data_IF_548376791584
#
_entry.id   IF_548376791584
#
_cell.length_a   1.000
_cell.length_b   1.000
_cell.length_c   1.000
_cell.angle_alpha   90.00
_cell.angle_beta   90.00
_cell.angle_gamma   90.00
#
_symmetry.space_group_name_H-M   'P 1'
#
loop_
_entity.id
_entity.type
_entity.pdbx_description
1 polymer ?
#
# COMPACT_ATOMS: atom_id res chain seq x y z
N UNK A 1 -9.79 12.19 17.30
CA UNK A 1 -9.80 12.18 16.19
C UNK A 1 -9.99 11.76 15.11
N UNK A 2 -9.28 12.12 13.91
CA UNK A 2 -10.12 10.99 13.02
C UNK A 2 -9.16 9.95 12.96
N UNK A 3 -10.00 8.68 12.35
CA UNK A 3 -9.59 7.41 12.51
C UNK A 3 -9.15 6.95 11.24
N UNK A 4 -7.63 6.71 10.70
CA UNK A 4 -7.44 6.44 9.70
C UNK A 4 -7.78 4.97 9.18
N UNK A 5 -8.42 3.88 9.54
CA UNK A 5 -9.22 3.02 9.50
C UNK A 5 -10.46 3.30 8.51
N UNK A 6 -11.53 4.74 8.84
CA UNK A 6 -12.43 4.80 8.03
C UNK A 6 -11.69 5.73 6.89
N UNK A 7 -11.05 6.75 6.79
CA UNK A 7 -10.12 7.23 5.67
C UNK A 7 -9.14 6.28 4.50
N UNK A 8 -8.95 5.43 5.13
CA UNK A 8 -8.38 4.27 4.31
C UNK A 8 -10.01 3.18 3.47
N UNK A 9 -10.65 3.06 4.21
CA UNK A 9 -11.52 2.31 3.93
C UNK A 9 -12.50 3.47 2.62
N UNK A 10 -12.72 4.59 2.60
CA UNK A 10 -12.98 5.33 1.56
C UNK A 10 -12.48 5.54 0.54
N UNK A 11 -11.44 5.28 0.98
CA UNK A 11 -10.68 6.00 -0.45
C UNK A 11 -10.02 4.47 -0.79
N UNK A 12 -10.27 3.37 -0.77
CA UNK A 12 -10.60 1.78 -1.14
C UNK A 12 -11.53 1.27 -1.63
N UNK A 13 -12.73 1.85 -1.15
CA UNK A 13 -14.08 1.80 -2.12
C UNK A 13 -14.59 3.20 -3.51
N UNK A 14 -13.48 4.14 -3.55
CA UNK A 14 -13.89 4.81 -3.97
C UNK A 14 -12.79 4.27 -5.34
N UNK A 15 -11.48 3.88 -4.93
CA UNK A 15 -10.35 3.18 -5.85
C UNK A 15 -11.51 2.06 -6.64
N UNK A 16 -11.84 1.20 -5.47
CA UNK A 16 -12.87 -0.06 -5.98
C UNK A 16 -14.20 0.48 -7.29
N UNK A 17 -14.63 1.69 -7.29
CA UNK A 17 -15.83 2.40 -7.94
C UNK A 17 -14.82 2.76 -8.90
N UNK A 18 -13.64 3.10 -9.40
CA UNK A 18 -13.32 3.62 -10.78
C UNK A 18 -12.39 2.72 -11.10
N UNK A 19 -11.80 1.78 -10.65
CA UNK A 19 -11.28 0.87 -11.69
C UNK A 19 -12.23 -0.57 -12.86
N UNK A 20 -13.86 -0.96 -11.35
CA UNK A 20 -14.86 -1.60 -11.90
C UNK A 20 -15.47 -0.70 -13.06
N UNK A 21 -15.56 0.37 -13.21
CA UNK A 21 -16.19 1.18 -14.19
C UNK A 21 -15.27 1.10 -15.67
N UNK A 22 -13.94 1.04 -15.02
CA UNK A 22 -13.09 2.14 -16.64
C UNK A 22 -12.01 0.78 -16.85
N UNK A 23 -11.75 -0.32 -16.10
CA UNK A 23 -11.33 -1.65 -16.68
C UNK A 23 -11.72 -2.58 -16.92
N UNK A 24 -11.66 -3.65 -17.15
CA UNK A 24 -11.90 -5.06 -17.08
C UNK A 24 -11.64 -5.95 -15.89
N UNK A 25 -11.42 -5.31 -14.91
CA UNK A 25 -10.90 -6.09 -13.80
C UNK A 25 -11.87 -6.08 -12.11
N UNK A 26 -11.88 -7.23 -11.72
CA UNK A 26 -12.51 -7.22 -10.54
C UNK A 26 -11.66 -6.83 -9.09
N UNK A 27 -12.49 -6.04 -8.24
CA UNK A 27 -11.41 -5.65 -7.28
C UNK A 27 -12.05 -6.14 -5.78
N UNK A 28 -11.32 -6.73 -5.38
CA UNK A 28 -11.25 -7.59 -4.04
C UNK A 28 -10.73 -6.84 -2.95
N UNK A 29 -11.29 -6.34 -1.80
CA UNK A 29 -11.18 -5.60 -0.69
C UNK A 29 -11.03 -6.60 0.26
N UNK A 30 -9.89 -6.70 1.26
CA UNK A 30 -9.90 -7.41 2.46
C UNK A 30 -10.80 -6.81 3.30
N UNK A 31 -11.53 -5.99 3.44
CA UNK A 31 -12.56 -5.70 4.28
C UNK A 31 -13.36 -4.34 3.44
N UNK A 32 -14.73 -4.94 3.92
CA UNK A 32 -15.43 -3.85 3.47
C UNK A 32 -16.38 -3.03 4.57
N UNK A 33 -16.10 -3.44 5.62
CA UNK A 33 -16.29 -2.72 6.71
C UNK A 33 -15.46 -2.53 7.83
N UNK A 34 -15.77 -2.04 9.31
CA UNK A 34 -14.44 -1.68 10.28
C UNK A 34 -14.63 -2.61 10.80
N UNK A 35 -13.70 -3.67 10.45
CA UNK A 35 -13.43 -4.86 11.14
C UNK A 35 -11.66 -5.27 11.21
N UNK A 36 -11.14 -5.79 11.76
CA UNK A 36 -9.81 -6.08 11.76
C UNK A 36 -9.44 -7.26 11.28
N UNK A 37 -8.45 -6.90 10.12
CA UNK A 37 -8.28 -8.41 9.53
C UNK A 37 -6.62 -8.32 9.66
N UNK A 38 -5.73 -9.30 10.15
CA UNK A 38 -4.30 -9.59 10.25
C UNK A 38 -3.48 -9.40 8.94
N UNK A 39 -2.92 -9.04 9.11
CA UNK A 39 -1.63 -8.70 8.03
C UNK A 39 -1.61 -9.85 7.13
N UNK A 40 -1.21 -11.38 7.73
CA UNK A 40 -1.20 -12.27 7.55
C UNK A 40 -2.63 -13.04 6.42
N UNK A 41 -3.61 -12.23 6.67
CA UNK A 41 -5.19 -12.56 6.69
C UNK A 41 -5.27 -12.01 5.17
N UNK A 42 -4.63 -10.69 5.05
CA UNK A 42 -4.66 -9.81 3.69
C UNK A 42 -3.89 -10.35 2.86
N UNK A 43 -2.42 -10.60 3.01
CA UNK A 43 -1.86 -11.97 2.17
C UNK A 43 -2.40 -12.91 1.46
N UNK A 44 -3.21 -13.63 2.61
CA UNK A 44 -3.99 -15.05 2.16
C UNK A 44 -4.99 -14.67 1.24
N UNK A 45 -6.09 -13.59 1.50
CA UNK A 45 -6.62 -13.03 0.59
C UNK A 45 -6.42 -12.79 -0.78
N UNK A 46 -5.26 -11.96 -1.05
CA UNK A 46 -4.70 -11.50 -2.13
C UNK A 46 -4.25 -12.60 -2.73
N UNK A 47 -3.69 -13.65 -2.57
CA UNK A 47 -3.51 -15.01 -2.59
C UNK A 47 -4.75 -16.08 -3.46
N UNK A 48 -5.40 -15.89 -2.55
CA UNK A 48 -6.58 -16.97 -2.70
C UNK A 48 -7.46 -16.31 -3.80
N UNK A 49 -7.53 -14.61 -4.04
CA UNK A 49 -8.00 -14.94 -5.51
C UNK A 49 -7.42 -14.58 -6.33
N UNK A 50 -6.04 -15.44 -6.22
CA UNK A 50 -5.00 -14.83 -7.73
C UNK A 50 -4.72 -13.41 -7.93
N UNK A 51 -4.64 -12.82 -7.29
CA UNK A 51 -5.02 -11.24 -7.30
C UNK A 51 -3.85 -10.49 -8.75
N UNK A 52 -4.03 -9.58 -9.42
CA UNK A 52 -3.18 -9.58 -10.08
C UNK A 52 -1.73 -8.63 -9.66
N UNK A 53 -2.40 -7.54 -8.95
CA UNK A 53 -1.78 -6.82 -7.89
C UNK A 53 -2.37 -6.37 -6.83
N UNK A 54 -1.45 -6.18 -5.84
CA UNK A 54 -2.09 -5.79 -4.51
C UNK A 54 -1.50 -4.47 -4.44
N UNK A 55 -2.85 -3.58 -3.90
CA UNK A 55 -2.21 -2.39 -3.23
C UNK A 55 -3.11 -2.02 -1.79
N UNK A 56 -1.58 -1.65 -0.99
CA UNK A 56 -2.18 -1.51 1.16
C UNK A 56 -2.35 -0.01 0.81
N UNK A 57 -3.43 0.31 1.31
CA UNK A 57 -3.36 1.99 1.32
C UNK A 57 -3.52 2.60 3.03
N UNK A 58 -2.95 3.18 3.13
CA UNK A 58 -2.36 4.14 4.37
C UNK A 58 -2.39 5.44 4.60
N UNK A 59 -2.90 6.38 5.63
CA UNK A 59 -2.88 7.31 5.98
C UNK A 59 -2.03 7.64 7.00
N UNK A 60 -0.53 8.28 7.03
CA UNK A 60 0.85 8.22 7.94
C UNK A 60 0.50 8.61 8.84
N UNK A 61 1.58 7.75 9.79
CA UNK A 61 1.67 8.87 11.25
C UNK A 61 3.18 9.24 11.83
N UNK A 62 3.46 10.74 12.12
CA UNK A 62 4.67 10.34 12.78
C UNK A 62 4.38 11.52 13.96
N UNK A 63 5.39 10.93 14.46
CA UNK A 63 5.58 12.35 15.77
C UNK A 63 5.79 13.78 15.86
N UNK A 64 6.38 13.92 14.62
CA UNK A 64 6.74 15.25 13.60
C UNK A 64 5.09 15.76 12.86
N UNK A 65 4.58 16.47 14.21
CA UNK A 65 2.96 16.84 13.40
C UNK A 65 3.53 17.96 12.47
N UNK A 66 4.65 18.21 11.81
CA UNK A 66 5.02 19.20 10.45
C UNK A 66 5.00 17.84 9.37
N UNK A 67 5.20 16.40 9.70
CA UNK A 67 5.81 15.42 8.10
C UNK A 67 4.46 15.60 7.43
N UNK A 68 4.49 15.73 6.07
CA UNK A 68 3.38 15.98 5.36
C UNK A 68 4.09 15.01 3.87
N UNK A 69 3.05 14.67 3.13
CA UNK A 69 3.37 14.20 1.90
C UNK A 69 2.96 13.33 1.52
N UNK A 70 2.93 12.12 0.40
CA UNK A 70 2.50 11.04 0.03
C UNK A 70 3.42 10.41 -0.46
N UNK A 71 4.14 9.11 -0.36
CA UNK A 71 5.37 8.44 -0.79
C UNK A 71 4.51 6.83 -0.99
N UNK A 72 5.39 6.14 -1.67
CA UNK A 72 4.55 4.23 -2.29
C UNK A 72 5.52 3.90 -2.03
N UNK A 73 5.45 2.55 -0.97
CA UNK A 73 6.57 1.80 -0.61
C UNK A 73 6.60 0.40 -1.48
N UNK A 74 7.58 -0.63 -2.34
CA UNK A 74 7.53 -2.08 -2.16
C UNK A 74 8.47 -2.73 -1.31
N UNK A 75 8.13 -3.73 -1.09
CA UNK A 75 8.73 -5.17 -0.45
C UNK A 75 10.46 -5.12 -0.81
N UNK A 76 11.42 -4.34 0.93
CA UNK A 76 12.62 -5.10 0.66
C UNK A 76 13.20 -5.43 1.63
N UNK A 77 13.68 -6.13 1.97
CA UNK A 77 14.73 -6.52 3.47
C UNK A 77 15.39 -5.54 3.64
N UNK A 78 15.72 -4.39 3.20
CA UNK A 78 16.41 -3.40 3.46
C UNK A 78 15.49 -2.06 3.11
N UNK A 79 15.12 -1.13 4.50
CA UNK A 79 14.64 0.42 4.49
C UNK A 79 15.46 1.12 3.63
N UNK A 80 14.83 1.92 3.21
CA UNK A 80 15.48 2.98 1.77
C UNK A 80 16.04 4.06 3.34
N UNK A 81 15.82 4.04 4.27
CA UNK A 81 16.16 5.05 5.35
C UNK A 81 15.39 4.94 7.09
N UNK A 82 15.82 5.43 7.65
CA UNK A 82 15.85 5.64 9.29
C UNK A 82 14.01 5.84 9.71
N UNK A 83 13.69 6.72 9.02
CA UNK A 83 12.33 7.15 8.63
C UNK A 83 11.32 5.98 8.07
N UNK A 84 11.34 5.36 7.30
CA UNK A 84 10.93 4.02 6.47
C UNK A 84 10.87 2.97 7.12
N UNK A 85 12.40 2.96 8.20
CA UNK A 85 12.79 1.58 8.86
C UNK A 85 11.58 1.59 9.69
N UNK A 86 11.25 3.03 10.52
CA UNK A 86 10.43 3.01 11.73
C UNK A 86 8.79 2.88 11.52
N UNK A 87 8.42 3.49 10.28
CA UNK A 87 7.54 3.23 9.68
C UNK A 87 6.90 1.87 9.55
N UNK A 88 7.51 0.93 8.69
CA UNK A 88 7.46 -0.45 8.48
C UNK A 88 7.50 -0.66 9.91
N UNK A 89 8.45 -0.77 11.26
CA UNK A 89 8.25 -1.36 12.39
C UNK A 89 7.05 -0.67 13.13
N UNK A 90 6.13 0.50 12.87
CA UNK A 90 4.87 0.64 13.57
C UNK A 90 3.97 -0.35 13.13
N UNK A 91 3.84 -0.11 11.55
CA UNK A 91 3.02 -1.11 10.60
C UNK A 91 2.58 -2.73 10.79
N UNK A 92 4.21 -2.85 11.21
CA UNK A 92 4.22 -4.20 11.37
C UNK A 92 3.82 -4.70 12.79
N UNK A 93 3.58 -3.64 13.76
CA UNK A 93 3.13 -4.24 15.42
C UNK A 93 2.12 -3.18 15.65
N UNK A 94 1.30 -2.64 14.61
CA UNK A 94 0.15 -2.09 14.89
C UNK A 94 -0.90 -2.69 15.28
N UNK A 95 -0.64 -3.87 15.11
CA UNK A 95 -2.26 -4.84 14.91
C UNK A 95 -1.66 -5.67 16.52
N UNK A 96 -2.26 -5.49 17.76
CA UNK A 96 -2.30 -5.88 18.81
C UNK A 96 -3.23 -7.50 18.83
N UNK A 97 -2.42 -8.43 18.58
CA UNK A 97 -3.39 -9.78 18.97
C UNK A 97 -2.82 -10.86 17.60
N UNK A 98 -1.40 -10.86 17.71
CA UNK A 98 -1.29 -12.93 18.11
C UNK A 98 0.34 -13.13 17.72
N UNK A 99 0.68 -12.89 19.09
CA UNK A 99 2.45 -13.22 19.26
C UNK A 99 2.39 -14.99 19.00
N UNK A 100 2.38 -15.25 17.39
CA UNK A 100 2.78 -16.72 16.99
C UNK A 100 4.49 -16.76 17.46
N UNK A 101 5.14 -17.69 17.86
CA UNK A 101 6.00 -17.90 18.19
C UNK A 101 6.25 -18.99 17.09
N UNK A 102 6.80 -18.93 15.73
CA UNK A 102 6.99 -19.64 15.32
C UNK A 102 8.98 -19.60 15.49
N UNK A 103 9.22 -21.10 15.50
CA UNK A 103 10.16 -21.76 15.41
C UNK A 103 11.02 -21.38 14.11
N UNK A 104 12.22 -21.30 13.58
CA UNK A 104 12.92 -22.11 12.40
C UNK A 104 12.36 -21.48 11.16
N UNK A 105 12.86 -20.36 10.46
CA UNK A 105 12.53 -20.02 9.30
C UNK A 105 13.43 -20.96 8.15
N UNK A 106 12.80 -22.20 7.81
CA UNK A 106 13.47 -22.70 6.82
C UNK A 106 14.35 -22.22 5.76
N UNK A 107 15.71 -22.12 5.28
CA UNK A 107 16.06 -21.59 4.29
C UNK A 107 16.11 -21.94 2.99
N UNK A 108 15.15 -22.69 2.65
CA UNK A 108 14.73 -23.42 1.06
C UNK A 108 13.08 -22.42 0.94
N UNK A 109 12.49 -22.07 2.42
CA UNK A 109 11.11 -20.88 1.78
C UNK A 109 12.41 -19.66 1.38
N UNK A 110 13.36 -19.13 2.17
CA UNK A 110 14.00 -17.91 1.68
C UNK A 110 14.52 -17.91 0.14
N UNK A 111 14.75 -19.33 -0.34
CA UNK A 111 15.69 -19.17 -1.48
C UNK A 111 14.38 -19.63 -2.86
N UNK A 112 13.56 -20.49 -2.64
CA UNK A 112 12.25 -20.18 -3.68
C UNK A 112 11.60 -18.75 -3.47
N UNK A 113 11.56 -17.79 -2.28
CA UNK A 113 11.05 -16.35 -2.02
C UNK A 113 12.02 -15.42 -2.53
N UNK A 114 13.44 -15.94 -2.53
CA UNK A 114 14.11 -15.02 -3.71
C UNK A 114 14.27 -15.07 -4.96
N UNK A 115 14.14 -16.34 -5.70
CA UNK A 115 13.45 -16.21 -6.67
C UNK A 115 12.20 -15.43 -7.60
N UNK A 116 11.20 -16.09 -6.82
CA UNK A 116 10.12 -15.23 -6.84
C UNK A 116 9.67 -13.73 -7.02
N UNK A 117 10.80 -13.64 -6.03
CA UNK A 117 10.78 -12.04 -5.42
C UNK A 117 10.87 -10.97 -5.98
N UNK A 118 11.84 -11.55 -7.22
CA UNK A 118 13.20 -10.81 -8.27
C UNK A 118 12.08 -10.05 -9.22
N UNK A 119 11.20 -10.81 -9.62
CA UNK A 119 10.01 -10.45 -10.48
C UNK A 119 8.93 -9.57 -10.12
N UNK A 120 8.44 -10.08 -9.20
CA UNK A 120 7.23 -9.22 -8.26
C UNK A 120 7.96 -8.00 -7.68
N UNK A 121 8.91 -7.83 -7.60
CA UNK A 121 9.29 -6.45 -6.29
C UNK A 121 10.19 -5.40 -7.94
N UNK A 122 10.62 -6.32 -8.95
CA UNK A 122 10.70 -5.40 -9.93
C UNK A 122 9.54 -4.40 -10.52
N UNK A 123 8.56 -5.53 -10.59
CA UNK A 123 7.12 -4.86 -10.77
C UNK A 123 6.39 -3.86 -9.84
N UNK A 124 6.68 -4.39 -8.56
CA UNK A 124 5.99 -3.25 -7.69
C UNK A 124 7.03 -2.38 -7.93
N UNK A 125 8.28 -2.00 -7.81
CA UNK A 125 8.78 -0.81 -8.28
C UNK A 125 8.18 -0.12 -9.03
N UNK A 126 8.24 -0.54 -10.33
CA UNK A 126 7.60 0.04 -11.33
C UNK A 126 5.99 0.56 -11.31
N UNK A 127 5.54 -0.36 -10.60
CA UNK A 127 3.46 0.10 -10.07
C UNK A 127 3.89 1.34 -9.08
N UNK A 128 4.71 1.24 -8.05
CA UNK A 128 5.21 2.06 -7.10
C UNK A 128 5.52 3.46 -7.86
N UNK A 129 6.17 3.53 -8.80
CA UNK A 129 6.98 4.96 -9.40
C UNK A 129 5.30 5.55 -9.75
N UNK A 130 4.84 4.45 -10.76
CA UNK A 130 3.55 4.86 -11.36
C UNK A 130 2.62 5.44 -11.05
N UNK A 131 2.41 4.61 -9.66
CA UNK A 131 1.40 5.63 -8.61
C UNK A 131 1.78 6.55 -7.73
N UNK A 132 3.14 6.41 -7.55
CA UNK A 132 4.04 8.34 -6.72
C UNK A 132 3.80 9.23 -7.78
N UNK A 133 3.81 8.98 -9.58
CA UNK A 133 4.02 9.69 -10.37
C UNK A 133 2.66 10.62 -10.35
N UNK A 134 1.51 10.19 -10.09
CA UNK A 134 -0.28 10.52 -10.28
C UNK A 134 -0.33 11.14 -8.96
N UNK A 135 0.07 10.92 -8.12
CA UNK A 135 -0.43 11.70 -6.64
C UNK A 135 0.43 12.54 -6.59
N UNK A 136 1.97 12.91 -7.31
CA UNK A 136 2.23 14.23 -7.31
C UNK A 136 1.79 15.22 -8.27
N UNK A 137 1.52 15.02 -9.14
CA UNK A 137 0.06 15.55 -10.11
C UNK A 137 -0.95 15.82 -9.65
N UNK A 138 -1.71 14.87 -9.24
CA UNK A 138 -3.26 15.24 -8.84
C UNK A 138 -3.89 15.12 -7.29
N UNK A 139 -2.86 14.97 -6.49
CA UNK A 139 -3.05 15.09 -4.77
C UNK A 139 -2.70 16.66 -3.89
N UNK A 140 -2.30 17.19 -4.80
CA UNK A 140 -1.50 18.32 -4.17
C UNK A 140 -0.74 18.29 -2.52
N UNK A 141 -0.31 17.01 -2.97
CA UNK A 141 0.42 16.76 -1.55
C UNK A 141 2.10 16.70 -1.97
N UNK A 142 3.09 16.96 -1.01
CA UNK A 142 4.51 17.09 -1.49
C UNK A 142 5.08 15.47 -1.59
N UNK A 143 6.01 15.64 -2.25
CA UNK A 143 6.04 14.60 -3.28
C UNK A 143 7.26 13.72 -1.96
N UNK A 144 7.29 13.14 -1.60
CA UNK A 144 8.23 11.70 -0.64
C UNK A 144 9.09 10.81 -1.81
N UNK A 145 8.55 10.11 -2.86
CA UNK A 145 9.25 9.13 -3.68
C UNK A 145 8.95 8.18 -3.45
N UNK A 146 9.05 7.18 -3.79
CA UNK A 146 9.02 5.70 -4.08
C UNK A 146 9.96 5.35 -3.01
N UNK A 147 9.57 4.57 -2.19
CA UNK A 147 10.72 3.64 -0.94
C UNK A 147 10.66 2.16 -1.28
N UNK A 148 11.14 1.77 -0.31
CA UNK A 148 11.24 0.35 0.17
C UNK A 148 11.40 -0.32 1.53
N UNK A 149 11.12 -1.28 2.04
CA UNK A 149 11.34 -1.63 3.11
C UNK A 149 10.38 -2.73 3.83
N UNK A 150 10.83 -3.48 4.75
CA UNK A 150 10.34 -4.79 5.18
C UNK A 150 8.95 -4.92 5.76
N UNK A 151 8.28 -4.33 4.96
CA UNK A 151 6.57 -4.66 5.47
C UNK A 151 6.36 -5.88 4.96
N UNK A 152 5.57 -6.29 6.17
CA UNK A 152 4.72 -7.75 6.47
C UNK A 152 3.39 -7.74 5.81
N UNK A 153 2.72 -6.51 5.81
CA UNK A 153 1.51 -6.88 4.89
C UNK A 153 1.90 -7.04 3.05
N UNK A 154 3.05 -7.17 2.96
CA UNK A 154 3.41 -7.04 1.25
C UNK A 154 4.03 -8.63 1.04
N UNK A 155 5.07 -8.81 2.36
CA UNK A 155 5.63 -10.30 2.13
C UNK A 155 4.22 -11.05 1.83
N UNK A 156 4.61 -12.53 2.00
CA UNK A 156 3.04 -13.51 1.64
C UNK A 156 2.32 -13.28 0.05
N UNK A 157 2.24 -12.18 0.06
CA UNK A 157 1.88 -11.95 -1.93
C UNK A 157 2.06 -12.50 -3.06
N UNK A 158 1.44 -13.07 -3.43
CA UNK A 158 2.14 -13.87 -4.63
C UNK A 158 2.00 -12.91 -5.71
N UNK A 159 2.21 -11.74 -6.00
CA UNK A 159 2.07 -11.12 -6.85
C UNK A 159 2.74 -9.40 -6.47
N UNK A 160 2.65 -8.73 -7.74
CA UNK A 160 3.19 -6.74 -7.53
C UNK A 160 2.32 -6.64 -6.23
N UNK A 161 2.86 -6.12 -5.10
CA UNK A 161 2.42 -5.35 -4.15
C UNK A 161 2.89 -3.89 -3.61
N UNK A 162 2.05 -2.90 -3.19
CA UNK A 162 2.66 -1.81 -2.83
C UNK A 162 1.95 -1.38 -2.03
N UNK A 163 2.51 -0.26 -1.21
CA UNK A 163 1.99 0.35 0.17
C UNK A 163 1.99 1.61 -0.26
N UNK A 164 0.90 2.12 -0.10
CA UNK A 164 0.33 3.98 -0.51
C UNK A 164 0.23 4.16 0.93
N UNK A 165 1.13 5.20 1.08
CA UNK A 165 0.78 6.20 2.36
C UNK A 165 0.04 7.60 1.32
N UNK A 166 -1.43 7.98 2.07
CA UNK A 166 -1.96 8.82 0.87
C UNK A 166 -1.27 10.11 1.64
N UNK A 167 -1.29 10.63 2.95
CA UNK A 167 -1.02 11.61 3.54
C UNK A 167 -0.52 11.63 4.71
N UNK A 168 -0.07 12.68 5.77
CA UNK A 168 0.08 12.28 7.53
C UNK A 168 -1.24 12.45 7.84
N UNK A 169 -2.02 11.75 8.80
CA UNK A 169 -2.70 11.97 9.55
C UNK A 169 -2.40 12.42 10.80
N UNK A 170 -1.49 12.08 11.59
CA UNK A 170 -1.00 13.05 12.02
C UNK A 170 -0.88 14.41 11.88
N UNK A 171 -0.51 15.27 10.66
CA UNK A 171 -0.19 16.76 10.59
C UNK A 171 -2.26 17.08 10.27
N UNK A 172 -2.19 18.10 11.10
CA UNK A 172 -3.29 19.00 12.05
C UNK A 172 -4.08 19.68 10.02
N UNK A 173 -3.20 20.01 9.42
CA UNK A 173 -3.75 20.15 7.83
C UNK A 173 -3.95 19.15 6.88
N UNK A 174 -3.32 18.54 6.78
CA UNK A 174 -3.30 17.20 6.24
C UNK A 174 -4.64 16.25 6.57
N UNK A 175 -4.85 16.13 7.57
CA UNK A 175 -6.12 15.31 8.57
C UNK A 175 -7.05 16.03 8.21
N UNK A 176 -7.69 17.39 7.98
CA UNK A 176 -8.39 18.05 7.89
C UNK A 176 -8.72 17.81 6.08
N UNK A 177 -7.97 17.68 5.34
CA UNK A 177 -7.93 17.26 3.77
C UNK A 177 -8.28 15.90 3.14
N UNK A 178 -7.47 14.71 4.52
CA UNK A 178 -7.72 13.47 4.60
C UNK A 178 -9.43 13.50 4.57
N UNK A 179 -10.67 14.04 5.40
CA UNK A 179 -11.94 13.83 5.62
C UNK A 179 -12.11 14.66 4.33
N UNK A 180 -11.79 15.39 3.33
CA UNK A 180 -12.65 16.10 1.95
C UNK A 180 -13.27 14.49 1.30
N UNK A 181 -14.19 14.54 0.62
CA UNK A 181 -14.07 14.09 -0.92
C UNK A 181 -13.57 14.15 -1.85
N UNK A 182 -13.39 15.29 -1.82
CA UNK A 182 -11.83 15.88 -2.86
C UNK A 182 -10.89 15.11 -3.18
N UNK A 183 -10.00 15.60 -1.69
CA UNK A 183 -9.02 14.83 -1.90
C UNK A 183 -9.01 13.18 -1.86
N UNK A 184 -9.87 12.80 -0.89
CA UNK A 184 -9.91 11.02 -1.60
C UNK A 184 -10.14 10.60 -3.18
N UNK A 185 -10.70 11.37 -3.46
CA UNK A 185 -11.28 11.15 -5.06
C UNK A 185 -10.13 11.34 -5.40
N UNK A 186 -9.05 12.50 -5.37
CA UNK A 186 -7.70 12.93 -6.18
C UNK A 186 -6.98 11.86 -5.92
N UNK A 187 -7.10 10.89 -4.52
CA UNK A 187 -6.57 10.07 -4.18
C UNK A 187 -6.21 8.75 -5.16
N UNK A 188 -8.20 8.13 -5.11
CA UNK A 188 -8.12 7.34 -5.56
C UNK A 188 -8.00 7.62 -6.82
N UNK A 189 -8.17 8.59 -7.95
CA UNK A 189 -7.92 9.08 -8.99
C UNK A 189 -6.12 8.61 -9.21
N UNK A 190 -5.58 9.18 -9.04
CA UNK A 190 -3.99 8.98 -8.79
C UNK A 190 -3.50 7.75 -8.88
N UNK A 191 -3.94 6.85 -7.62
CA UNK A 191 -3.65 5.10 -7.70
C UNK A 191 -4.16 4.65 -8.62
N UNK A 192 -5.67 5.09 -9.27
CA UNK A 192 -6.37 4.26 -10.60
C UNK A 192 -5.14 4.44 -11.91
N UNK A 193 -4.94 5.77 -12.29
CA UNK A 193 -4.17 6.14 -13.34
C UNK A 193 -2.76 5.72 -13.58
N UNK A 194 -2.10 5.31 -12.57
CA UNK A 194 -0.68 4.76 -12.02
C UNK A 194 -0.83 3.27 -12.19
N UNK A 195 -2.29 2.38 -11.68
CA UNK A 195 -2.25 1.74 -11.56
C UNK A 195 -2.64 0.73 -13.41
N UNK A 196 -3.44 1.72 -14.15
CA UNK A 196 -4.09 1.65 -15.56
C UNK A 196 -2.78 2.03 -16.30
N UNK A 197 -1.50 2.93 -15.89
CA UNK A 197 -0.74 2.52 -16.76
C UNK A 197 0.26 1.40 -16.76
N UNK A 198 0.39 1.27 -15.50
CA UNK A 198 1.65 -0.18 -15.23
C UNK A 198 0.47 -1.24 -15.85
N UNK A 199 -0.40 -1.34 -16.15
CA UNK A 199 -1.43 -2.96 -17.07
C UNK A 199 -1.52 -2.26 -18.37
N UNK A 200 -1.15 -1.13 -18.30
CA UNK A 200 -1.00 -1.28 -20.14
C UNK A 200 0.87 -1.29 -20.40
N UNK A 201 0.90 -1.04 -19.69
CA UNK A 201 2.82 -1.66 -19.99
C UNK A 201 2.79 -2.78 -19.92
N UNK A 202 2.65 -3.47 -19.17
CA UNK A 202 2.13 -5.23 -18.56
C UNK A 202 1.71 -5.96 -19.96
N UNK A 203 0.68 -5.74 -19.95
CA UNK A 203 0.31 -6.04 -21.59
C UNK A 203 0.66 -5.95 -22.77
N UNK A 204 1.51 -5.11 -22.79
CA UNK A 204 2.13 -4.71 -24.17
C UNK A 204 3.61 -4.81 -24.23
N UNK A 205 3.85 -6.20 -23.12
CA UNK A 205 5.11 -6.54 -23.15
C UNK A 205 5.10 -8.29 -23.59
#
# INVERSE_FOLDING_TARGET
>A
GTKEKTITLEIALKLKAIIERNLPYRVQLTREEDVDVSLEKRAAIANNYKAFVFISIHANGSYRKTAQGSETFFLSLNATDEETRRLAYMENNSTDLESIQSDNVDDIKLILWDMAQSSYIRQSSRLAEKIQTKLNTLSGTLNRGVKQAPFKVLTGVACPAVLVETAFISNPREEKNLITDEFQNSIAQAVYLGLAEFLDEYINQ
#
